data_IF_612709560860
#
_entry.id   IF_612709560860
#
_cell.length_a   1.000
_cell.length_b   1.000
_cell.length_c   1.000
_cell.angle_alpha   90.00
_cell.angle_beta   90.00
_cell.angle_gamma   90.00
#
_symmetry.space_group_name_H-M   'P 1'
#
loop_
_entity.id
_entity.type
_entity.pdbx_description
1 polymer ?
#
# COMPACT_ATOMS: atom_id res chain seq x y z
N UNK A 1 -80.60 -46.18 89.93
CA UNK A 1 -79.34 -46.52 90.64
C UNK A 1 -78.14 -45.58 89.67
N UNK A 2 -77.31 -44.37 90.18
CA UNK A 2 -76.18 -44.04 89.04
C UNK A 2 -75.50 -44.16 87.78
N UNK A 3 -75.45 -43.28 86.94
CA UNK A 3 -74.69 -42.53 87.04
C UNK A 3 -73.27 -43.04 86.22
N UNK A 4 -72.57 -42.12 85.60
CA UNK A 4 -71.57 -42.22 84.78
C UNK A 4 -71.24 -42.69 83.27
N UNK A 5 -71.33 -41.80 82.43
CA UNK A 5 -69.89 -41.09 82.09
C UNK A 5 -69.66 -40.50 80.15
N UNK A 6 -70.12 -39.43 80.52
CA UNK A 6 -69.72 -38.86 78.73
C UNK A 6 -67.96 -38.71 78.98
N UNK A 7 -67.85 -39.31 77.64
CA UNK A 7 -66.19 -38.78 77.61
C UNK A 7 -65.90 -39.39 75.67
N UNK A 8 -66.09 -37.30 75.60
CA UNK A 8 -65.49 -36.86 74.53
C UNK A 8 -64.23 -37.91 73.45
N UNK A 9 -63.68 -38.50 72.51
CA UNK A 9 -62.76 -37.97 71.42
C UNK A 9 -62.93 -37.93 70.42
N UNK A 10 -62.68 -36.96 69.79
CA UNK A 10 -62.32 -36.09 68.59
C UNK A 10 -60.64 -36.21 69.05
N UNK A 11 -60.34 -37.57 67.62
CA UNK A 11 -58.67 -37.30 67.00
C UNK A 11 -58.66 -38.32 66.13
N UNK A 12 -58.21 -38.48 65.25
CA UNK A 12 -57.65 -37.42 64.40
C UNK A 12 -57.24 -38.15 62.90
N UNK A 13 -56.85 -37.14 62.13
CA UNK A 13 -56.87 -37.03 60.92
C UNK A 13 -55.94 -37.81 60.13
N UNK A 14 -56.01 -38.73 59.29
CA UNK A 14 -54.33 -38.95 58.22
C UNK A 14 -55.21 -38.90 56.77
N UNK A 15 -55.28 -37.62 56.21
CA UNK A 15 -55.29 -37.76 54.93
C UNK A 15 -53.94 -38.53 53.91
N UNK A 16 -53.68 -39.47 53.77
CA UNK A 16 -52.42 -39.49 52.87
C UNK A 16 -52.00 -38.73 51.55
N UNK A 17 -51.94 -37.54 51.16
CA UNK A 17 -51.83 -36.88 49.90
C UNK A 17 -50.31 -37.84 50.05
N UNK A 18 -49.75 -38.08 48.84
CA UNK A 18 -48.88 -38.69 48.29
C UNK A 18 -48.89 -37.47 47.24
N UNK A 19 -48.39 -36.62 47.93
CA UNK A 19 -47.12 -35.95 47.31
C UNK A 19 -46.13 -35.85 46.69
N UNK A 20 -46.18 -36.58 45.44
CA UNK A 20 -44.68 -36.92 44.68
C UNK A 20 -44.05 -35.89 44.51
N UNK A 21 -42.95 -34.99 45.03
CA UNK A 21 -42.37 -34.37 45.24
C UNK A 21 -41.41 -34.66 43.30
N UNK A 22 -42.06 -34.44 42.71
CA UNK A 22 -40.79 -33.82 41.55
C UNK A 22 -39.66 -33.01 42.09
N UNK A 23 -38.21 -33.77 42.59
CA UNK A 23 -36.95 -32.77 42.81
C UNK A 23 -36.91 -32.86 40.67
N UNK A 24 -36.91 -31.37 40.67
CA UNK A 24 -36.54 -30.85 38.99
C UNK A 24 -34.92 -30.83 39.84
N UNK A 25 -34.11 -31.66 39.28
CA UNK A 25 -32.76 -31.29 39.45
C UNK A 25 -32.43 -30.07 38.75
N UNK A 26 -32.02 -29.07 39.02
CA UNK A 26 -31.54 -27.91 38.14
C UNK A 26 -30.11 -28.72 37.79
N UNK A 27 -30.23 -28.69 36.41
CA UNK A 27 -28.99 -29.21 35.93
C UNK A 27 -28.62 -27.83 35.00
N UNK A 28 -27.38 -27.53 35.97
CA UNK A 28 -26.50 -26.36 36.13
C UNK A 28 -25.57 -27.04 34.65
N UNK A 29 -26.36 -25.84 33.83
CA UNK A 29 -25.55 -26.08 32.44
C UNK A 29 -24.13 -25.81 32.60
N UNK A 30 -23.18 -26.47 32.24
CA UNK A 30 -21.58 -26.39 31.52
C UNK A 30 -21.66 -24.80 31.49
N UNK A 31 -20.79 -23.95 31.88
CA UNK A 31 -20.32 -22.85 31.26
C UNK A 31 -19.49 -22.90 29.84
N UNK A 32 -19.12 -22.45 28.38
CA UNK A 32 -18.71 -22.41 27.51
C UNK A 32 -17.25 -22.43 28.25
N UNK A 33 -15.91 -22.74 27.61
CA UNK A 33 -14.30 -22.32 27.93
C UNK A 33 -14.51 -21.15 27.96
N UNK A 34 -13.83 -20.56 29.14
CA UNK A 34 -13.36 -18.61 28.75
C UNK A 34 -12.51 -18.97 27.63
N UNK A 35 -12.52 -18.00 26.33
CA UNK A 35 -11.84 -17.67 25.51
C UNK A 35 -11.10 -16.27 25.71
N UNK A 36 -9.59 -16.60 24.95
CA UNK A 36 -8.44 -15.35 24.76
C UNK A 36 -9.23 -14.41 24.09
N UNK A 37 -8.29 -13.07 24.00
CA UNK A 37 -8.58 -11.93 23.66
C UNK A 37 -8.23 -11.62 22.44
N UNK A 38 -8.79 -11.13 21.35
CA UNK A 38 -8.92 -10.82 20.00
C UNK A 38 -7.36 -9.93 19.33
N UNK A 39 -6.48 -10.13 18.45
CA UNK A 39 -5.25 -10.22 17.72
C UNK A 39 -5.41 -8.87 17.60
N UNK A 40 -4.40 -8.33 17.64
CA UNK A 40 -3.90 -6.58 16.70
C UNK A 40 -3.42 -6.62 15.85
N UNK A 41 -3.61 -5.88 15.01
CA UNK A 41 -3.02 -5.05 13.93
C UNK A 41 -2.32 -4.21 13.90
N UNK A 42 -1.07 -3.62 13.78
CA UNK A 42 -0.47 -2.12 14.19
C UNK A 42 0.95 -1.78 12.99
N UNK A 43 0.85 -0.92 13.15
CA UNK A 43 2.07 -0.25 11.65
C UNK A 43 1.96 -1.07 10.41
N UNK A 44 0.85 -0.61 9.83
CA UNK A 44 -0.02 -0.98 8.44
C UNK A 44 0.82 -0.25 7.81
N UNK A 45 1.32 -0.58 6.66
CA UNK A 45 2.58 0.37 5.88
C UNK A 45 1.98 -0.31 4.25
N UNK A 46 2.50 0.89 3.82
CA UNK A 46 2.51 0.51 2.13
C UNK A 46 4.02 0.55 1.57
N UNK A 47 4.23 -0.67 0.74
CA UNK A 47 5.39 -0.79 0.13
C UNK A 47 5.22 -0.79 -1.20
N UNK A 48 6.40 -0.05 -1.79
CA UNK A 48 6.65 -0.65 -3.32
C UNK A 48 7.20 -1.19 -3.62
N UNK A 49 6.81 -1.94 -4.11
CA UNK A 49 7.69 -3.66 -4.52
C UNK A 49 8.12 -3.59 -5.89
N UNK A 50 7.61 -2.83 -6.98
CA UNK A 50 8.36 -2.44 -7.84
C UNK A 50 9.35 -1.73 -7.88
N UNK A 51 9.53 -0.25 -6.67
CA UNK A 51 10.55 0.42 -6.35
C UNK A 51 10.70 0.78 -5.04
N UNK A 52 11.22 0.08 -4.36
CA UNK A 52 11.48 0.00 -2.98
C UNK A 52 12.58 1.53 -2.75
N UNK A 53 11.45 1.93 -1.69
CA UNK A 53 11.76 3.26 -1.42
C UNK A 53 11.22 4.71 -2.06
N UNK A 54 10.48 4.34 -3.37
CA UNK A 54 10.30 5.35 -4.35
C UNK A 54 9.08 5.83 -4.21
N UNK A 55 7.88 6.74 -4.29
CA UNK A 55 6.78 7.08 -4.31
C UNK A 55 6.31 6.52 -5.76
N UNK A 56 4.81 5.35 -5.75
CA UNK A 56 4.26 4.60 -6.34
C UNK A 56 4.02 5.74 -7.18
N UNK A 57 4.27 5.21 -8.80
CA UNK A 57 3.87 5.52 -9.83
C UNK A 57 2.87 4.66 -10.59
N UNK A 58 1.26 4.94 -11.25
CA UNK A 58 0.87 4.15 -12.18
C UNK A 58 1.57 2.87 -12.82
N UNK A 59 1.07 1.58 -12.39
CA UNK A 59 1.52 0.51 -12.92
C UNK A 59 2.18 -0.66 -11.60
N UNK A 60 2.92 0.76 -10.91
CA UNK A 60 3.82 -0.60 -9.43
C UNK A 60 3.10 -1.10 -8.93
N UNK A 61 3.12 -2.08 -8.20
CA UNK A 61 2.92 -3.00 -7.62
C UNK A 61 2.97 -2.48 -5.99
N UNK A 62 1.99 -2.73 -5.34
CA UNK A 62 2.75 -2.02 -3.69
C UNK A 62 1.95 -3.55 -2.97
N UNK A 63 2.95 -3.43 -1.82
CA UNK A 63 2.47 -4.28 -0.64
C UNK A 63 1.95 -4.10 0.36
N UNK A 64 0.89 -4.24 1.11
CA UNK A 64 0.75 -3.99 2.45
C UNK A 64 1.57 -4.95 3.60
N UNK A 65 2.42 -4.36 4.85
CA UNK A 65 2.90 -4.94 6.12
C UNK A 65 2.68 -4.18 6.78
N UNK A 66 2.55 -5.54 7.90
CA UNK A 66 2.13 -4.70 9.12
C UNK A 66 2.57 -5.70 10.40
N UNK A 67 2.33 -5.48 11.41
CA UNK A 67 3.01 -6.15 12.86
C UNK A 67 1.85 -6.57 13.65
N UNK A 68 1.57 -8.06 13.33
CA UNK A 68 0.68 -8.60 14.57
C UNK A 68 0.92 -8.91 16.03
N UNK A 69 -0.36 -8.64 16.73
CA UNK A 69 0.23 -8.86 17.97
C UNK A 69 -1.05 -9.84 18.65
N UNK A 70 -0.67 -10.52 19.61
CA UNK A 70 -1.83 -11.55 20.72
C UNK A 70 -1.81 -11.58 21.53
N UNK A 71 -2.35 -11.10 22.82
CA UNK A 71 -2.41 -10.36 24.05
C UNK A 71 -2.37 -11.99 25.41
N UNK A 72 -2.57 -12.90 24.71
CA UNK A 72 -2.68 -14.38 24.79
C UNK A 72 -1.93 -15.08 24.38
N UNK A 73 -0.84 -15.13 23.28
CA UNK A 73 0.20 -15.43 22.26
C UNK A 73 -0.40 -16.45 21.36
N UNK A 74 -1.81 -16.40 21.07
CA UNK A 74 -2.20 -17.10 20.19
C UNK A 74 -1.94 -16.90 18.49
N UNK A 75 -1.61 -17.58 17.86
CA UNK A 75 -1.24 -17.73 16.41
C UNK A 75 -2.10 -16.87 15.61
N UNK A 76 -0.93 -16.20 14.51
CA UNK A 76 -2.29 -16.27 13.79
C UNK A 76 -2.49 -16.85 12.51
N UNK A 77 -3.92 -16.91 12.33
CA UNK A 77 -4.39 -17.50 11.19
C UNK A 77 -4.66 -16.91 10.01
N UNK A 78 -5.40 -16.22 9.66
CA UNK A 78 -5.70 -15.35 8.50
C UNK A 78 -5.40 -13.48 8.48
N UNK A 79 -4.94 -12.98 7.62
CA UNK A 79 -5.18 -11.75 7.64
C UNK A 79 -5.99 -11.06 6.50
N UNK A 80 -7.15 -10.55 6.33
CA UNK A 80 -7.67 -9.65 5.73
C UNK A 80 -7.34 -8.44 4.89
N UNK A 81 -7.57 -8.52 3.96
CA UNK A 81 -7.06 -6.89 2.94
C UNK A 81 -7.82 -6.28 2.14
N UNK A 82 -7.97 -4.56 2.65
CA UNK A 82 -9.07 -3.72 1.45
C UNK A 82 -8.31 -2.91 0.91
N UNK A 83 -8.26 -2.48 0.07
CA UNK A 83 -7.60 -1.34 0.20
C UNK A 83 -8.61 -0.54 -0.59
N UNK A 84 -8.19 0.65 -0.17
CA UNK A 84 -8.70 2.22 -0.22
C UNK A 84 -8.42 2.84 -0.62
N UNK A 85 -9.54 4.08 -1.91
CA UNK A 85 -8.88 5.04 -2.50
C UNK A 85 -9.93 6.65 -2.14
N UNK A 86 -8.90 7.67 -1.24
CA UNK A 86 -9.54 8.37 -0.84
C UNK A 86 -10.54 8.26 0.04
N UNK A 87 -10.45 7.19 0.82
CA UNK A 87 -10.98 6.59 1.78
C UNK A 87 -12.39 5.82 1.55
N UNK A 88 -12.13 5.40 0.41
CA UNK A 88 -13.46 4.69 -0.24
C UNK A 88 -12.75 3.00 -0.68
N UNK A 89 -13.95 2.23 -0.51
CA UNK A 89 -13.34 0.51 -0.74
C UNK A 89 -12.81 0.65 -2.42
N UNK A 90 -11.73 0.22 -2.54
CA UNK A 90 -11.91 -0.31 -3.90
C UNK A 90 -12.53 -1.69 -4.22
N UNK A 91 -13.35 -2.26 -4.71
CA UNK A 91 -14.04 -3.19 -4.91
C UNK A 91 -12.69 -4.28 -5.53
N UNK A 92 -13.33 -5.57 -4.72
CA UNK A 92 -12.23 -6.73 -5.12
C UNK A 92 -11.08 -6.34 -4.69
N UNK A 93 -10.30 -5.29 -4.03
CA UNK A 93 -8.99 -5.07 -3.82
C UNK A 93 -8.79 -5.64 -2.45
N UNK A 94 -8.82 -7.18 -2.27
CA UNK A 94 -9.01 -7.73 -0.92
C UNK A 94 -7.39 -8.64 -0.72
N UNK A 95 -6.29 -8.38 -1.82
CA UNK A 95 -5.15 -9.14 -1.64
C UNK A 95 -4.29 -8.42 -1.04
N UNK A 96 -3.27 -8.51 -0.25
CA UNK A 96 -2.00 -8.44 0.54
C UNK A 96 -1.07 -7.21 -0.63
N UNK A 97 -0.99 -7.59 -2.32
CA UNK A 97 -0.58 -6.93 -3.05
C UNK A 97 -1.74 -5.75 -4.07
N UNK A 98 -1.43 -4.68 -4.56
CA UNK A 98 -2.21 -4.07 -5.35
C UNK A 98 -1.55 -2.96 -6.29
N UNK A 99 -1.78 -3.33 -7.48
CA UNK A 99 -1.35 -2.68 -8.91
C UNK A 99 -2.18 -1.51 -9.23
N UNK A 100 -0.81 0.05 -8.93
CA UNK A 100 -1.85 1.16 -8.64
C UNK A 100 -2.34 1.22 -10.14
N UNK A 101 -3.25 2.32 -10.60
CA UNK A 101 -3.67 2.81 -11.50
C UNK A 101 -3.55 3.83 -11.54
N UNK A 102 -4.43 4.26 -12.90
CA UNK A 102 -4.22 6.01 -13.13
C UNK A 102 -5.24 6.87 -12.38
N UNK A 103 -7.05 5.88 -12.06
CA UNK A 103 -7.07 6.42 -10.67
C UNK A 103 -6.68 6.78 -9.38
N UNK A 104 -5.65 6.05 -9.11
CA UNK A 104 -4.94 6.14 -7.68
C UNK A 104 -4.63 7.56 -7.50
N UNK A 105 -4.14 8.08 -9.03
CA UNK A 105 -3.24 8.81 -8.66
C UNK A 105 -3.47 10.33 -8.21
N UNK A 106 -2.95 11.31 -6.88
CA UNK A 106 -3.43 12.35 -5.71
C UNK A 106 -4.49 12.14 -5.31
N UNK A 107 -4.72 10.93 -5.06
CA UNK A 107 -6.14 10.47 -4.12
C UNK A 107 -6.29 9.58 -2.91
N UNK A 108 -4.64 9.75 -2.56
CA UNK A 108 -4.46 9.18 -1.29
C UNK A 108 -4.40 7.55 -1.20
N UNK A 109 -3.74 6.41 -1.61
CA UNK A 109 -4.58 5.10 -1.27
C UNK A 109 -3.74 4.69 0.36
N UNK A 110 -5.04 3.69 0.38
CA UNK A 110 -4.56 3.04 1.83
C UNK A 110 -5.04 1.84 1.72
N UNK A 111 -4.73 1.06 2.91
CA UNK A 111 -5.10 -0.23 3.15
C UNK A 111 -5.20 -0.76 4.63
N UNK A 112 -6.61 -1.31 4.66
CA UNK A 112 -7.17 -1.46 5.91
C UNK A 112 -6.66 -2.77 5.98
N UNK A 113 -5.72 -3.59 7.39
CA UNK A 113 -5.82 -4.78 7.42
C UNK A 113 -6.34 -5.47 9.04
N UNK A 114 -7.14 -6.55 8.88
CA UNK A 114 -7.99 -7.16 9.93
C UNK A 114 -7.35 -8.76 10.32
N UNK A 115 -6.58 -8.85 11.00
CA UNK A 115 -6.17 -10.13 11.37
C UNK A 115 -7.14 -11.02 12.46
N UNK A 116 -6.92 -12.49 12.04
CA UNK A 116 -7.75 -13.18 12.85
C UNK A 116 -6.89 -14.81 13.53
N UNK A 117 -7.87 -15.20 14.72
CA UNK A 117 -6.95 -16.32 15.32
C UNK A 117 -7.59 -17.65 15.05
N UNK A 118 -7.71 -18.62 15.81
CA UNK A 118 -8.68 -19.82 15.91
C UNK A 118 -9.73 -19.56 17.08
N UNK A 119 -10.57 -19.26 16.11
CA UNK A 119 -12.39 -19.42 16.62
C UNK A 119 -12.55 -20.30 18.34
N UNK A 120 -12.32 -21.42 18.45
CA UNK A 120 -11.89 -22.09 19.65
C UNK A 120 -11.22 -21.93 20.84
N UNK A 121 -10.40 -20.79 20.35
CA UNK A 121 -9.67 -19.95 21.27
C UNK A 121 -9.83 -19.00 21.76
N UNK A 122 -10.29 -17.75 20.52
CA UNK A 122 -10.32 -16.75 21.07
C UNK A 122 -12.07 -15.90 20.71
N UNK A 123 -12.26 -14.96 21.36
CA UNK A 123 -13.67 -14.93 21.40
C UNK A 123 -13.42 -13.11 21.72
N UNK A 124 -13.55 -12.15 20.46
CA UNK A 124 -13.91 -12.53 18.85
C UNK A 124 -12.61 -12.91 18.61
N UNK A 125 -12.91 -14.07 17.85
CA UNK A 125 -10.98 -14.39 16.56
C UNK A 125 -10.97 -13.56 15.69
N UNK A 126 -11.36 -12.56 15.25
CA UNK A 126 -11.07 -11.24 14.52
C UNK A 126 -10.85 -9.94 15.20
N UNK A 127 -9.65 -9.76 14.95
CA UNK A 127 -9.12 -8.30 15.45
C UNK A 127 -9.99 -6.91 15.07
N UNK A 128 -10.01 -5.49 15.54
CA UNK A 128 -10.13 -4.42 14.91
C UNK A 128 -9.28 -4.05 13.70
N UNK A 129 -10.22 -3.30 12.72
CA UNK A 129 -9.40 -3.16 11.26
C UNK A 129 -8.36 -1.98 12.02
N UNK A 130 -6.66 -1.99 11.41
CA UNK A 130 -5.76 -1.34 11.64
C UNK A 130 -5.76 -0.85 9.92
N UNK A 131 -5.49 0.94 9.35
CA UNK A 131 -5.38 1.38 8.84
C UNK A 131 -4.26 2.40 8.27
N UNK A 132 -3.72 1.99 7.08
CA UNK A 132 -2.24 2.66 7.13
C UNK A 132 -2.28 4.12 6.66
N UNK A 133 -1.53 4.92 6.90
CA UNK A 133 -1.14 5.78 6.61
C UNK A 133 -1.61 5.92 4.76
N UNK A 134 -1.43 7.39 4.27
CA UNK A 134 -2.08 7.30 3.04
C UNK A 134 -0.73 7.54 2.32
N UNK A 135 -0.50 6.68 0.90
CA UNK A 135 0.50 6.92 0.23
C UNK A 135 0.10 7.60 -0.74
N UNK A 136 0.80 8.47 -1.47
CA UNK A 136 0.45 9.13 -2.73
C UNK A 136 0.83 8.19 -3.93
N UNK A 137 -0.21 8.36 -5.22
CA UNK A 137 0.26 7.77 -6.48
C UNK A 137 0.69 8.81 -7.49
N UNK A 138 1.57 8.59 -7.98
CA UNK A 138 1.71 9.94 -8.76
C UNK A 138 1.79 9.43 -10.54
N UNK A 139 1.27 9.91 -11.19
CA UNK A 139 1.16 9.71 -12.60
C UNK A 139 2.24 10.24 -12.94
N UNK A 140 3.15 9.28 -14.01
CA UNK A 140 4.25 9.46 -14.44
C UNK A 140 4.31 10.92 -15.97
N UNK A 141 4.35 12.04 -16.29
CA UNK A 141 3.79 12.63 -17.58
C UNK A 141 5.03 11.73 -18.44
N UNK A 142 3.88 11.74 -18.67
CA UNK A 142 4.07 11.06 -20.30
C UNK A 142 5.03 12.35 -21.72
N UNK A 143 6.25 11.63 -21.53
CA UNK A 143 7.24 12.34 -22.58
C UNK A 143 7.40 11.69 -23.76
N UNK A 144 7.66 12.10 -25.07
CA UNK A 144 7.27 11.41 -26.25
C UNK A 144 8.76 11.31 -26.17
N UNK A 145 9.37 10.01 -26.97
CA UNK A 145 10.67 9.73 -27.35
C UNK A 145 11.03 10.98 -28.10
N UNK A 146 12.27 11.37 -27.96
CA UNK A 146 13.06 12.13 -28.91
C UNK A 146 13.42 11.65 -30.01
N UNK A 147 13.51 12.51 -31.23
CA UNK A 147 14.40 12.95 -32.51
C UNK A 147 15.77 11.61 -32.44
N UNK A 148 16.72 10.88 -33.13
CA UNK A 148 17.63 10.25 -33.25
C UNK A 148 18.46 12.02 -33.64
N UNK A 149 18.44 12.23 -34.02
CA UNK A 149 19.06 13.73 -34.57
C UNK A 149 19.18 14.65 -33.50
N UNK A 150 20.62 14.98 -33.40
CA UNK A 150 21.65 15.45 -32.46
C UNK A 150 21.54 16.92 -32.75
N UNK A 151 21.50 17.63 -31.82
CA UNK A 151 21.94 19.16 -31.91
C UNK A 151 22.65 19.58 -30.81
N UNK A 152 23.47 20.73 -30.98
CA UNK A 152 24.13 22.17 -29.67
C UNK A 152 22.94 22.21 -28.91
N UNK A 153 23.59 23.09 -27.60
CA UNK A 153 22.71 23.51 -27.14
C UNK A 153 21.85 24.67 -27.19
N UNK A 154 22.23 25.45 -28.29
CA UNK A 154 21.41 26.62 -28.91
C UNK A 154 19.92 25.96 -29.95
N UNK A 155 20.64 24.84 -31.15
CA UNK A 155 19.38 24.24 -31.76
C UNK A 155 18.91 23.76 -31.15
N UNK A 156 19.34 22.65 -29.86
CA UNK A 156 17.95 22.12 -29.18
C UNK A 156 16.93 22.80 -28.39
N UNK A 157 17.24 24.18 -27.97
CA UNK A 157 16.13 25.12 -27.76
C UNK A 157 15.26 24.96 -29.06
N UNK A 158 16.26 25.92 -30.02
CA UNK A 158 15.54 26.65 -30.78
C UNK A 158 14.43 25.16 -31.87
N UNK A 159 14.54 24.47 -31.64
CA UNK A 159 13.77 22.28 -32.28
C UNK A 159 13.25 22.58 -31.35
N UNK A 160 12.92 22.72 -30.15
CA UNK A 160 11.64 22.72 -29.12
C UNK A 160 10.55 23.60 -29.56
N UNK A 161 11.19 25.09 -29.12
CA UNK A 161 10.52 26.11 -29.65
C UNK A 161 9.82 26.16 -30.77
N UNK A 162 10.63 25.74 -31.79
CA UNK A 162 10.07 25.53 -33.04
C UNK A 162 8.57 24.87 -33.40
N UNK A 163 8.36 24.11 -32.63
CA UNK A 163 7.36 22.95 -32.21
C UNK A 163 6.24 23.24 -31.23
N UNK A 164 6.01 24.56 -30.58
CA UNK A 164 5.38 25.06 -29.80
C UNK A 164 5.66 24.25 -28.01
N UNK A 165 7.16 24.08 -27.78
CA UNK A 165 7.61 23.31 -26.63
C UNK A 165 8.92 23.59 -26.13
N UNK A 166 8.83 23.49 -24.67
CA UNK A 166 10.59 23.28 -24.63
C UNK A 166 11.32 22.08 -24.23
N UNK A 167 12.28 22.77 -24.47
CA UNK A 167 13.35 21.49 -24.08
C UNK A 167 12.87 20.65 -22.31
N UNK A 168 12.78 19.58 -22.03
CA UNK A 168 12.76 19.03 -20.52
C UNK A 168 13.61 19.69 -19.44
N UNK A 169 13.02 19.68 -18.57
CA UNK A 169 14.54 20.71 -17.32
C UNK A 169 15.26 19.49 -16.88
N UNK A 170 15.62 19.67 -16.26
CA UNK A 170 16.92 18.67 -15.03
C UNK A 170 15.99 17.59 -14.35
N UNK A 171 14.81 18.71 -13.55
CA UNK A 171 13.91 17.91 -12.34
C UNK A 171 13.16 16.54 -13.33
N UNK A 172 12.38 17.37 -14.43
CA UNK A 172 11.50 15.90 -14.99
C UNK A 172 12.41 15.23 -16.01
N UNK A 173 13.97 15.22 -16.48
CA UNK A 173 14.54 14.36 -16.89
C UNK A 173 14.97 13.03 -15.63
N UNK A 174 15.53 13.76 -14.95
CA UNK A 174 15.58 12.88 -13.53
C UNK A 174 14.46 12.38 -13.10
N UNK A 175 12.94 12.59 -13.08
CA UNK A 175 12.15 12.31 -12.63
C UNK A 175 11.59 11.35 -13.75
N UNK A 176 11.79 11.36 -14.80
CA UNK A 176 11.53 10.52 -16.05
C UNK A 176 12.51 9.15 -15.80
N UNK A 177 13.77 9.55 -15.98
CA UNK A 177 14.41 8.23 -15.23
C UNK A 177 14.67 7.33 -13.89
N UNK A 178 13.82 7.57 -12.55
CA UNK A 178 13.24 7.52 -11.88
C UNK A 178 11.81 6.35 -12.04
N UNK A 179 11.24 7.21 -12.77
CA UNK A 179 9.61 6.49 -13.26
C UNK A 179 9.82 5.87 -14.32
N UNK A 180 9.98 5.62 -15.38
CA UNK A 180 10.56 5.02 -16.01
C UNK A 180 11.20 3.40 -16.15
N UNK A 181 12.01 3.53 -15.45
CA UNK A 181 13.14 2.30 -14.70
C UNK A 181 13.01 1.80 -13.41
N UNK A 182 13.45 0.50 -13.68
CA UNK A 182 13.95 0.10 -11.93
C UNK A 182 14.68 0.75 -11.07
N UNK A 183 15.61 2.24 -11.56
CA UNK A 183 16.43 2.53 -10.64
C UNK A 183 15.65 3.21 -9.41
N UNK A 184 15.95 3.39 -8.25
CA UNK A 184 15.43 3.66 -6.84
C UNK A 184 16.34 4.52 -6.63
N UNK A 185 17.31 5.23 -6.82
CA UNK A 185 17.77 6.72 -6.78
C UNK A 185 18.28 7.59 -7.80
N UNK A 186 18.65 8.55 -7.83
CA UNK A 186 19.41 9.02 -9.07
C UNK A 186 21.01 9.07 -8.30
N UNK A 187 21.70 8.65 -9.49
CA UNK A 187 23.09 9.08 -9.57
C UNK A 187 23.88 7.62 -8.89
N UNK A 188 22.63 6.63 -9.01
CA UNK A 188 23.10 4.92 -8.61
C UNK A 188 24.79 4.35 -9.39
N UNK A 189 25.72 3.79 -8.23
CA UNK A 189 26.67 3.25 -8.95
C UNK A 189 26.29 2.74 -10.05
N UNK A 190 25.12 1.99 -10.16
CA UNK A 190 24.91 0.60 -11.35
C UNK A 190 24.72 1.97 -12.78
N UNK A 191 24.82 1.48 -14.12
CA UNK A 191 24.48 1.88 -15.09
C UNK A 191 22.66 1.02 -15.24
N UNK A 192 21.89 2.10 -15.45
CA UNK A 192 20.73 1.70 -16.31
C UNK A 192 20.37 1.88 -17.57
N UNK A 193 20.15 1.11 -18.78
CA UNK A 193 20.02 1.43 -19.92
C UNK A 193 18.29 1.09 -20.15
N UNK A 194 17.49 0.68 -19.16
CA UNK A 194 16.46 0.67 -19.64
C UNK A 194 15.25 2.10 -20.36
N UNK A 195 15.80 2.94 -20.19
CA UNK A 195 15.46 4.07 -21.04
C UNK A 195 15.58 3.72 -22.31
N UNK A 196 16.65 3.44 -23.01
CA UNK A 196 17.27 2.61 -24.48
C UNK A 196 16.76 1.33 -24.47
N UNK A 197 16.76 0.80 -23.59
CA UNK A 197 16.69 -0.56 -24.49
C UNK A 197 14.70 -0.85 -24.20
N UNK A 198 14.34 -0.29 -22.85
CA UNK A 198 12.67 -1.12 -23.04
C UNK A 198 11.41 0.07 -23.17
N UNK A 199 12.52 1.66 -23.23
CA UNK A 199 11.66 2.66 -23.80
C UNK A 199 12.18 3.09 -25.24
N UNK A 200 13.12 2.65 -26.00
CA UNK A 200 13.36 2.89 -26.86
C UNK A 200 14.27 4.49 -26.93
N UNK A 201 14.72 5.17 -26.02
CA UNK A 201 14.83 6.66 -25.84
C UNK A 201 16.21 6.19 -26.92
N UNK A 202 16.51 7.64 -28.01
CA UNK A 202 17.44 7.66 -28.86
C UNK A 202 19.00 8.57 -28.34
N UNK A 203 20.12 7.74 -28.28
CA UNK A 203 21.49 7.99 -27.50
C UNK A 203 22.41 8.63 -28.46
N UNK A 204 23.06 9.41 -28.37
CA UNK A 204 24.65 9.70 -29.20
C UNK A 204 25.56 8.37 -29.22
N UNK A 205 25.98 7.54 -30.51
CA UNK A 205 26.85 6.63 -30.22
C UNK A 205 27.91 6.59 -29.89
N UNK A 206 28.56 5.86 -28.99
CA UNK A 206 29.76 6.19 -28.08
C UNK A 206 30.06 6.86 -26.73
N UNK A 207 28.62 7.34 -26.56
CA UNK A 207 28.39 8.25 -25.76
C UNK A 207 27.84 7.06 -24.55
N UNK A 208 28.60 6.46 -23.05
CA UNK A 208 28.38 5.81 -22.65
C UNK A 208 27.42 6.01 -21.50
N UNK A 209 27.23 7.43 -20.90
CA UNK A 209 25.99 7.70 -19.86
C UNK A 209 24.70 8.12 -20.81
N UNK A 210 24.41 7.97 -21.93
CA UNK A 210 23.11 8.25 -22.41
C UNK A 210 22.88 9.79 -22.38
N UNK A 211 23.55 10.64 -22.56
CA UNK A 211 23.67 12.54 -22.12
C UNK A 211 22.39 13.24 -23.21
N UNK A 212 21.57 13.87 -22.12
CA UNK A 212 20.90 14.57 -22.57
C UNK A 212 20.90 15.94 -22.56
N UNK A 213 20.29 16.56 -23.47
CA UNK A 213 20.39 17.95 -23.04
C UNK A 213 19.23 18.33 -21.96
N UNK A 214 19.10 19.19 -21.06
CA UNK A 214 17.95 19.36 -19.89
C UNK A 214 18.15 21.03 -19.99
N UNK A 215 17.02 21.53 -19.73
CA UNK A 215 16.75 22.95 -19.39
C UNK A 215 16.61 23.35 -17.76
N UNK A 216 18.06 23.98 -17.67
CA UNK A 216 17.73 24.95 -16.40
C UNK A 216 18.14 26.47 -16.85
N UNK A 217 17.63 27.56 -16.10
CA UNK A 217 18.30 28.70 -16.57
C UNK A 217 19.29 28.94 -15.27
N UNK A 218 20.43 29.34 -15.89
CA UNK A 218 21.49 29.37 -15.48
C UNK A 218 21.92 30.73 -16.50
N UNK A 219 23.35 31.11 -15.75
CA UNK A 219 24.05 32.24 -16.90
C UNK A 219 25.15 31.74 -17.16
N UNK A 220 25.30 30.46 -17.12
CA UNK A 220 26.36 30.06 -16.94
C UNK A 220 27.05 29.57 -18.69
N UNK A 221 28.68 29.74 -18.85
CA UNK A 221 28.59 29.47 -20.32
C UNK A 221 28.79 27.95 -20.88
N UNK A 222 28.24 27.00 -19.75
CA UNK A 222 28.32 25.66 -20.01
C UNK A 222 26.28 25.22 -20.37
N UNK A 223 25.98 24.32 -20.85
CA UNK A 223 25.01 23.65 -20.54
C UNK A 223 24.57 22.39 -20.04
N UNK A 224 23.56 22.48 -19.53
CA UNK A 224 23.37 21.38 -18.66
C UNK A 224 22.36 20.10 -19.27
N UNK A 225 22.82 18.81 -18.71
CA UNK A 225 22.84 17.43 -19.39
C UNK A 225 22.43 16.55 -18.15
N UNK A 226 21.34 15.74 -18.58
CA UNK A 226 21.35 14.36 -17.60
C UNK A 226 21.97 13.22 -18.13
N UNK A 227 22.44 12.42 -17.52
CA UNK A 227 22.82 11.03 -17.91
C UNK A 227 21.71 9.77 -17.69
N UNK A 228 20.86 9.83 -18.96
CA UNK A 228 20.26 8.96 -18.56
C UNK A 228 20.02 7.59 -18.31
N UNK A 229 21.28 7.17 -18.07
CA UNK A 229 21.92 6.14 -17.33
C UNK A 229 22.08 6.10 -16.11
N UNK A 230 22.67 6.98 -15.38
CA UNK A 230 22.36 7.58 -13.61
C UNK A 230 21.26 8.12 -13.06
N UNK A 231 20.45 8.72 -14.19
CA UNK A 231 19.28 10.15 -13.59
C UNK A 231 20.51 11.52 -12.95
N UNK A 232 22.00 11.26 -13.34
CA UNK A 232 22.77 12.51 -12.40
C UNK A 232 22.77 13.46 -13.36
N UNK A 233 22.90 14.75 -13.08
CA UNK A 233 23.34 15.79 -13.55
C UNK A 233 24.53 16.31 -13.75
N UNK A 234 24.85 16.78 -15.26
CA UNK A 234 26.01 17.21 -15.38
C UNK A 234 26.37 18.70 -15.85
N UNK A 235 27.41 19.21 -16.43
CA UNK A 235 27.58 20.53 -17.56
C UNK A 235 28.32 19.80 -18.50
N UNK A 236 27.63 20.22 -19.43
CA UNK A 236 28.68 20.14 -21.18
C UNK A 236 29.28 21.35 -22.00
N UNK A 237 29.88 21.17 -23.00
CA UNK A 237 29.91 22.23 -23.99
C UNK A 237 28.70 22.37 -24.82
N UNK A 238 28.52 23.74 -24.57
CA UNK A 238 27.36 23.86 -25.47
C UNK A 238 27.55 23.87 -26.91
N UNK A 239 28.75 23.68 -27.48
CA UNK A 239 29.23 22.81 -28.50
C UNK A 239 28.65 21.59 -29.09
N UNK A 240 28.32 20.59 -27.98
CA UNK A 240 28.31 18.69 -28.28
C UNK A 240 27.31 18.93 -28.65
N UNK A 241 27.19 17.62 -29.82
CA UNK A 241 25.88 17.29 -30.17
C UNK A 241 25.39 16.03 -29.57
N UNK A 242 24.20 16.48 -28.94
CA UNK A 242 23.49 15.74 -27.98
C UNK A 242 22.28 15.49 -28.45
N UNK A 243 20.95 14.11 -28.21
CA UNK A 243 20.11 14.19 -27.83
C UNK A 243 19.10 15.84 -27.20
N UNK A 244 17.93 15.89 -27.61
CA UNK A 244 17.20 17.07 -26.84
C UNK A 244 15.86 16.30 -26.96
N UNK A 245 15.45 16.27 -25.64
CA UNK A 245 13.53 15.96 -25.48
C UNK A 245 12.83 17.02 -24.97
N UNK A 246 11.75 17.40 -26.21
CA UNK A 246 10.70 18.26 -25.64
C UNK A 246 9.36 17.75 -24.81
N UNK A 247 8.90 19.07 -23.91
CA UNK A 247 7.48 18.72 -23.67
C UNK A 247 6.81 19.64 -24.04
N UNK A 248 5.49 19.85 -24.52
CA UNK A 248 4.65 21.23 -24.32
C UNK A 248 4.14 22.39 -22.72
#
# INVERSE_FOLDING_TARGET
>A
MNRFSLSKLTAGLLLAALAAGAQAADVSTVTDTVKGRAPEASNVVINNQSRPGIVPVVGDTVQADYSYADADGDALDVATFQWRRAGAAISGATSNTYTTTAQDVNRGLTVQVVPSTDPARTDPAMGTPAISLAMDVVGVPYYPKPSTTLYTWAQAKSHCVSRGATLLTVAQLKQLYLYSTSATQEGGAGANDEMVTVHGWPFRQGDPYNTYWALEEDSSSLGKVVYMQHGSQANSSKANLLPAACTK
#
